data_IF_731270314082
#
_entry.id   IF_731270314082
#
_cell.length_a   1.000
_cell.length_b   1.000
_cell.length_c   1.000
_cell.angle_alpha   90.00
_cell.angle_beta   90.00
_cell.angle_gamma   90.00
#
_symmetry.space_group_name_H-M   'P 1'
#
loop_
_entity.id
_entity.type
_entity.pdbx_description
1 polymer ?
#
# COMPACT_ATOMS: atom_id res chain seq x y z
N UNK A 1 10.14 5.87 -25.39
CA UNK A 1 9.99 5.05 -26.38
C UNK A 1 9.15 4.22 -26.65
N UNK A 2 9.19 2.51 -24.83
CA UNK A 2 8.39 1.66 -24.75
C UNK A 2 7.34 2.22 -24.54
N UNK A 3 6.47 3.11 -23.76
CA UNK A 3 5.25 3.51 -23.46
C UNK A 3 4.55 4.06 -25.26
N UNK A 4 5.58 4.93 -26.04
CA UNK A 4 4.61 5.36 -27.26
C UNK A 4 4.95 4.09 -28.35
N UNK A 5 5.80 2.80 -28.04
CA UNK A 5 5.44 1.91 -28.90
C UNK A 5 3.93 1.32 -28.67
N UNK A 6 3.69 1.06 -27.06
CA UNK A 6 2.51 0.12 -26.61
C UNK A 6 1.25 0.95 -27.09
N UNK A 7 1.56 2.22 -27.00
CA UNK A 7 0.13 2.94 -27.27
C UNK A 7 0.27 2.93 -29.26
N UNK A 8 1.44 2.94 -29.83
CA UNK A 8 1.33 2.49 -31.32
C UNK A 8 0.45 1.53 -31.11
N UNK A 9 0.81 0.45 -30.87
CA UNK A 9 0.19 -1.14 -31.40
C UNK A 9 -0.96 -1.06 -30.68
N UNK A 10 -1.63 0.07 -29.70
CA UNK A 10 -3.10 -0.15 -29.04
C UNK A 10 -3.42 -0.11 -27.48
N UNK A 11 -2.86 -0.16 -27.13
CA UNK A 11 -2.66 -0.82 -25.71
C UNK A 11 -3.21 0.78 -25.16
N UNK A 12 -4.81 0.62 -24.65
CA UNK A 12 -4.81 2.02 -23.71
C UNK A 12 -5.18 2.61 -22.17
N UNK A 13 -4.55 1.17 -21.84
CA UNK A 13 -4.64 1.00 -20.30
C UNK A 13 -2.96 0.55 -20.24
N UNK A 14 -2.08 2.27 -19.55
CA UNK A 14 -0.77 1.95 -19.59
C UNK A 14 -0.62 1.90 -17.98
N UNK A 15 0.17 1.79 -17.19
CA UNK A 15 0.49 2.03 -15.49
C UNK A 15 2.32 2.58 -15.83
N UNK A 16 2.67 3.08 -15.40
CA UNK A 16 4.38 3.35 -14.96
C UNK A 16 4.82 3.43 -13.77
N UNK A 17 5.64 2.79 -13.22
CA UNK A 17 5.95 2.88 -11.68
C UNK A 17 7.11 3.89 -11.83
N UNK A 18 7.20 4.95 -10.81
CA UNK A 18 8.05 6.01 -10.47
C UNK A 18 8.77 5.64 -8.96
N UNK A 19 10.26 5.37 -8.80
CA UNK A 19 10.28 5.24 -7.59
C UNK A 19 10.99 6.90 -6.68
N UNK A 20 10.51 7.04 -5.40
CA UNK A 20 11.15 8.69 -4.90
C UNK A 20 11.94 7.96 -3.47
N UNK A 21 12.51 8.84 -2.95
CA UNK A 21 13.80 8.68 -1.86
C UNK A 21 14.51 7.88 -2.28
N UNK A 22 15.47 7.99 -3.45
CA UNK A 22 16.49 7.47 -4.13
C UNK A 22 17.65 8.12 -3.48
N UNK A 23 19.32 6.95 -3.45
CA UNK A 23 20.16 7.76 -3.02
C UNK A 23 20.71 9.20 -3.46
N UNK A 24 21.10 9.75 -2.68
CA UNK A 24 21.30 11.58 -3.09
C UNK A 24 22.77 11.61 -4.38
N UNK A 25 23.34 10.49 -4.17
CA UNK A 25 24.50 10.57 -5.18
C UNK A 25 23.96 10.54 -6.98
N UNK A 26 23.35 9.70 -7.18
CA UNK A 26 22.13 9.80 -7.93
C UNK A 26 21.85 11.10 -8.69
N UNK A 27 21.57 12.38 -8.22
CA UNK A 27 21.44 14.10 -8.09
C UNK A 27 20.20 13.53 -9.37
N UNK A 28 19.16 12.88 -9.06
CA UNK A 28 17.57 12.90 -9.87
C UNK A 28 16.63 13.93 -9.23
N UNK A 29 16.46 15.13 -10.63
CA UNK A 29 15.29 16.06 -10.46
C UNK A 29 14.04 15.29 -10.77
N UNK A 30 13.84 15.10 -9.03
CA UNK A 30 12.24 14.63 -9.20
C UNK A 30 11.12 15.35 -9.56
N UNK A 31 11.00 16.53 -9.75
CA UNK A 31 10.23 17.32 -10.64
C UNK A 31 10.43 17.10 -11.90
N UNK A 32 11.26 16.78 -12.61
CA UNK A 32 11.62 16.29 -14.00
C UNK A 32 10.74 15.12 -13.96
N UNK A 33 11.41 13.67 -13.04
CA UNK A 33 10.64 12.48 -13.70
C UNK A 33 8.95 12.51 -13.22
N UNK A 34 8.46 13.24 -12.50
CA UNK A 34 7.02 13.63 -12.75
C UNK A 34 6.13 13.93 -13.86
N UNK A 35 6.96 15.44 -14.22
CA UNK A 35 6.36 15.96 -15.37
C UNK A 35 6.64 15.14 -16.44
N UNK A 36 7.89 13.92 -16.58
CA UNK A 36 8.23 13.36 -17.56
C UNK A 36 6.66 12.23 -17.47
N UNK A 37 6.30 11.82 -16.60
CA UNK A 37 5.99 10.62 -16.40
C UNK A 37 3.65 11.15 -16.78
N UNK A 38 3.65 12.42 -16.32
CA UNK A 38 2.58 12.72 -17.21
C UNK A 38 2.62 13.15 -18.57
N UNK A 39 3.34 13.72 -18.99
CA UNK A 39 3.48 13.30 -20.60
C UNK A 39 3.98 12.15 -21.29
N UNK A 40 3.32 11.26 -20.40
CA UNK A 40 3.58 9.87 -21.51
C UNK A 40 2.10 9.95 -21.67
N UNK A 41 1.11 10.36 -21.39
CA UNK A 41 -0.20 10.21 -21.02
C UNK A 41 -0.49 8.80 -21.17
N UNK A 42 -0.13 7.96 -20.11
CA UNK A 42 -0.68 7.43 -19.40
C UNK A 42 -1.97 7.15 -18.28
N UNK A 43 -2.77 6.24 -17.94
CA UNK A 43 -3.73 6.19 -17.40
C UNK A 43 -3.74 5.94 -16.10
N UNK A 44 -2.36 5.26 -15.61
CA UNK A 44 -2.16 5.24 -14.28
C UNK A 44 -0.54 5.44 -14.06
N UNK A 45 -0.24 5.50 -12.84
CA UNK A 45 1.24 5.78 -12.14
C UNK A 45 1.23 5.12 -11.01
N UNK A 46 1.68 4.33 -10.54
CA UNK A 46 2.55 3.92 -9.04
C UNK A 46 3.91 4.27 -8.84
N UNK A 47 3.73 4.97 -7.33
CA UNK A 47 5.38 5.72 -7.17
C UNK A 47 5.21 4.93 -5.62
N UNK A 48 6.80 4.53 -5.52
CA UNK A 48 6.79 3.85 -4.25
C UNK A 48 7.98 4.53 -3.86
N UNK A 49 8.16 4.77 -2.21
CA UNK A 49 9.17 5.09 -1.97
C UNK A 49 10.50 4.15 -1.59
N UNK A 50 12.31 4.19 -2.04
CA UNK A 50 12.24 3.22 -1.54
C UNK A 50 13.13 2.76 -0.55
N UNK A 51 12.72 1.98 0.06
CA UNK A 51 13.59 0.70 1.19
C UNK A 51 14.46 -0.13 0.46
N UNK A 52 15.45 0.53 1.75
CA UNK A 52 16.91 -0.70 2.28
C UNK A 52 16.60 -2.12 2.42
N UNK A 53 15.69 -3.12 1.98
CA UNK A 53 15.65 -3.96 2.19
C UNK A 53 16.92 -4.64 2.72
N UNK A 54 17.73 -5.97 3.67
CA UNK A 54 18.13 -6.34 4.22
C UNK A 54 18.76 -7.64 2.97
N UNK A 55 20.25 -7.70 2.87
CA UNK A 55 20.56 -8.74 1.98
C UNK A 55 20.83 -8.36 0.34
N UNK A 56 20.03 -6.83 0.58
CA UNK A 56 20.01 -6.59 -0.81
C UNK A 56 21.59 -5.92 -1.04
N UNK A 57 22.81 -5.37 -1.90
CA UNK A 57 23.40 -4.66 -2.62
C UNK A 57 23.07 -3.23 -1.75
N UNK A 58 22.05 -2.77 -1.73
CA UNK A 58 21.60 -1.22 -1.42
C UNK A 58 22.36 -1.24 -0.10
N UNK A 59 21.18 -2.05 0.78
CA UNK A 59 21.39 -2.13 1.72
C UNK A 59 23.23 -2.47 2.33
N UNK A 60 23.58 -3.37 1.92
CA UNK A 60 25.37 -3.46 2.17
C UNK A 60 26.15 -2.16 1.92
N UNK A 61 25.59 -1.14 0.95
CA UNK A 61 26.47 -0.21 0.41
C UNK A 61 26.13 1.04 1.36
N UNK A 62 24.94 0.93 1.99
CA UNK A 62 24.08 2.03 2.74
C UNK A 62 24.89 1.83 4.30
N UNK A 63 24.62 0.72 4.55
CA UNK A 63 25.26 0.10 5.84
C UNK A 63 26.92 0.56 5.61
N UNK A 64 27.94 0.49 4.74
CA UNK A 64 29.38 0.74 4.77
C UNK A 64 29.72 2.55 4.02
N UNK A 65 28.34 3.36 4.52
CA UNK A 65 28.30 4.43 4.25
C UNK A 65 28.98 5.29 2.85
N UNK A 66 28.95 3.96 1.98
CA UNK A 66 28.95 4.29 0.45
C UNK A 66 27.71 5.30 -0.25
N UNK A 67 27.07 5.34 0.00
CA UNK A 67 25.82 6.15 -0.33
C UNK A 67 24.96 6.44 0.91
N UNK A 68 24.53 7.61 0.80
CA UNK A 68 23.55 8.57 1.83
C UNK A 68 22.00 8.10 1.17
N UNK A 69 20.84 8.00 2.07
CA UNK A 69 19.95 7.81 1.58
C UNK A 69 19.12 9.37 2.13
N UNK A 70 18.14 9.76 1.29
CA UNK A 70 17.06 10.85 1.52
C UNK A 70 16.70 10.73 2.97
N UNK A 71 17.01 11.91 4.28
CA UNK A 71 15.76 11.45 5.17
C UNK A 71 14.30 11.67 4.85
N UNK A 72 13.79 11.59 5.97
CA UNK A 72 12.00 11.38 6.06
C UNK A 72 11.80 12.18 5.75
N UNK A 73 12.02 14.07 6.04
CA UNK A 73 11.62 14.97 5.31
C UNK A 73 11.81 15.16 4.01
N UNK A 74 12.75 14.61 3.56
CA UNK A 74 13.15 14.68 1.96
C UNK A 74 11.75 13.86 1.13
N UNK A 75 11.91 12.71 1.72
CA UNK A 75 11.00 11.77 1.09
C UNK A 75 9.56 12.20 1.47
N UNK A 76 9.08 13.28 2.42
CA UNK A 76 7.94 13.21 2.44
C UNK A 76 7.84 14.74 1.67
N UNK A 77 8.77 15.27 1.16
CA UNK A 77 8.03 16.27 0.46
C UNK A 77 8.49 16.13 -1.35
N UNK A 78 8.97 15.42 -1.44
CA UNK A 78 8.67 14.76 -2.72
C UNK A 78 7.61 13.78 -3.06
N UNK A 79 6.96 13.10 -1.90
CA UNK A 79 5.61 12.38 -2.12
C UNK A 79 4.81 13.56 -2.19
N UNK A 80 4.84 14.67 -1.58
CA UNK A 80 4.13 15.49 -1.35
C UNK A 80 3.86 16.73 -3.04
N UNK A 81 5.02 16.52 -3.02
CA UNK A 81 5.17 17.04 -4.73
C UNK A 81 4.40 16.29 -5.94
N UNK A 82 4.53 14.58 -5.84
CA UNK A 82 4.52 13.58 -6.58
C UNK A 82 2.38 13.99 -6.32
N UNK A 83 2.22 14.29 -5.06
CA UNK A 83 0.31 14.32 -5.17
C UNK A 83 0.17 15.49 -5.76
N UNK A 84 0.50 16.76 -5.44
CA UNK A 84 0.03 17.95 -6.16
C UNK A 84 0.27 18.15 -7.62
N UNK A 85 0.96 17.79 -8.26
CA UNK A 85 1.46 17.77 -10.02
C UNK A 85 0.60 16.65 -10.44
N UNK A 86 0.66 15.51 -9.83
CA UNK A 86 -0.54 14.53 -10.56
C UNK A 86 -1.71 14.70 -10.31
N UNK A 87 -2.18 15.30 -9.42
CA UNK A 87 -4.03 16.13 -8.77
C UNK A 87 -3.98 17.38 -9.65
N UNK A 88 -2.76 18.31 -10.35
CA UNK A 88 -2.88 19.28 -11.32
C UNK A 88 -3.38 18.77 -12.46
N UNK A 89 -2.85 17.30 -12.43
CA UNK A 89 -2.59 16.59 -14.19
C UNK A 89 -4.04 15.54 -14.09
N UNK A 90 -4.85 15.95 -13.35
CA UNK A 90 -6.20 15.01 -13.37
C UNK A 90 -6.52 13.58 -12.38
N UNK A 91 -4.77 13.18 -12.13
CA UNK A 91 -4.95 11.91 -11.87
C UNK A 91 -5.33 11.85 -10.02
N UNK A 92 -6.35 10.76 -10.07
CA UNK A 92 -6.90 10.70 -8.30
C UNK A 92 -6.00 9.45 -7.76
N UNK A 93 -5.93 10.38 -6.54
CA UNK A 93 -4.86 9.45 -5.44
C UNK A 93 -6.01 8.23 -5.12
N UNK A 94 -6.29 6.79 -5.46
CA UNK A 94 -6.93 5.98 -4.73
C UNK A 94 -6.24 5.17 -3.18
N UNK A 95 -4.74 5.04 -3.31
CA UNK A 95 -4.49 4.45 -2.18
C UNK A 95 -3.25 5.14 -1.97
N UNK A 96 -2.46 4.72 -1.10
CA UNK A 96 -0.98 5.81 -1.22
C UNK A 96 0.04 5.19 -1.94
N UNK A 97 0.06 4.55 -2.67
CA UNK A 97 1.19 4.48 -3.59
C UNK A 97 0.60 4.73 -4.90
N UNK A 98 -0.75 4.71 -5.40
CA UNK A 98 -1.52 4.72 -6.67
C UNK A 98 -1.73 5.94 -7.24
N UNK A 99 -2.04 5.92 -8.39
CA UNK A 99 -2.75 6.99 -8.84
C UNK A 99 -3.27 6.85 -10.17
N UNK A 100 -4.41 7.26 -10.61
CA UNK A 100 -5.65 6.62 -12.00
C UNK A 100 -5.81 8.19 -12.37
N UNK A 101 -6.19 8.35 -14.00
CA UNK A 101 -7.17 8.88 -13.76
C UNK A 101 -8.59 8.02 -13.97
N UNK A 102 -10.25 8.66 -13.68
CA UNK A 102 -11.28 8.10 -12.94
C UNK A 102 -11.32 6.79 -14.20
N UNK A 103 -11.49 5.71 -13.57
CA UNK A 103 -11.99 4.53 -14.14
C UNK A 103 -11.02 3.87 -14.44
N UNK A 104 -9.17 4.16 -14.26
CA UNK A 104 -8.07 3.43 -14.67
C UNK A 104 -7.40 2.48 -13.29
N UNK A 105 -8.23 2.71 -12.19
CA UNK A 105 -8.19 2.51 -10.54
C UNK A 105 -7.60 0.98 -11.16
N UNK A 106 -6.31 0.40 -10.46
CA UNK A 106 -5.99 -0.93 -10.63
C UNK A 106 -7.07 -2.09 -9.70
N UNK A 107 -7.75 -2.56 -10.61
CA UNK A 107 -8.57 -3.53 -10.04
C UNK A 107 -7.97 -4.68 -9.28
N UNK A 108 -6.91 -5.37 -9.73
CA UNK A 108 -5.67 -6.05 -9.33
C UNK A 108 -5.52 -5.54 -7.55
N UNK A 109 -5.01 -4.32 -7.62
CA UNK A 109 -4.94 -3.51 -6.22
C UNK A 109 -6.07 -3.35 -5.73
N UNK A 110 -7.07 -2.96 -5.72
CA UNK A 110 -8.39 -2.71 -5.36
C UNK A 110 -9.02 -3.94 -4.65
N UNK A 111 -8.87 -5.33 -4.99
CA UNK A 111 -9.19 -6.01 -4.42
C UNK A 111 -8.42 -6.31 -3.40
N UNK A 112 -7.18 -6.45 -2.99
CA UNK A 112 -6.43 -6.40 -2.34
C UNK A 112 -7.05 -5.58 -0.88
N UNK A 113 -7.39 -4.43 -1.04
CA UNK A 113 -7.90 -2.75 -0.13
C UNK A 113 -9.27 -3.24 0.97
N UNK A 114 -10.22 -4.20 -0.88
CA UNK A 114 -11.25 -4.56 -0.36
C UNK A 114 -11.77 -5.83 0.33
N UNK A 115 -9.99 -6.62 1.10
CA UNK A 115 -10.23 -7.34 1.58
C UNK A 115 -11.04 -8.84 0.57
N UNK A 116 -10.77 -9.07 -0.78
CA UNK A 116 -11.52 -9.88 -1.20
C UNK A 116 -10.99 -11.12 -1.53
N UNK A 117 -11.68 -12.17 -1.24
CA UNK A 117 -10.81 -13.24 -1.43
C UNK A 117 -9.99 -13.59 -2.70
N UNK A 118 -8.69 -14.26 -2.69
CA UNK A 118 -7.78 -14.20 -3.53
C UNK A 118 -6.96 -15.72 -3.45
N UNK A 119 -6.48 -16.35 -4.45
CA UNK A 119 -5.47 -17.42 -4.43
C UNK A 119 -4.38 -17.14 -4.98
N UNK A 120 -3.10 -17.24 -3.74
CA UNK A 120 -1.68 -16.87 -4.89
C UNK A 120 -1.13 -18.58 -5.68
N UNK A 121 -0.68 -18.42 -6.42
CA UNK A 121 -0.24 -19.63 -7.36
C UNK A 121 1.47 -19.33 -7.33
N UNK A 122 2.23 -19.87 -7.45
CA UNK A 122 4.02 -19.67 -6.99
C UNK A 122 4.11 -19.91 -5.52
N UNK A 123 5.57 -19.66 -5.83
CA UNK A 123 6.74 -19.52 -4.20
C UNK A 123 6.13 -18.27 -4.06
N UNK A 124 6.08 -18.00 -2.60
CA UNK A 124 6.09 -17.21 -1.63
C UNK A 124 4.28 -16.76 -1.72
N UNK A 125 3.91 -16.86 -2.48
CA UNK A 125 2.38 -16.56 -2.94
C UNK A 125 1.69 -16.47 -1.87
N UNK A 126 0.41 -15.82 -1.56
CA UNK A 126 -0.08 -15.63 -0.39
C UNK A 126 -1.76 -15.73 -0.63
N UNK A 127 -2.22 -16.29 -0.50
CA UNK A 127 -3.81 -16.71 -0.79
C UNK A 127 -5.17 -15.92 0.75
N UNK A 128 -6.06 -15.96 0.59
CA UNK A 128 -7.10 -15.25 1.68
C UNK A 128 -8.29 -15.58 1.10
N UNK A 129 -9.15 -16.30 2.30
CA UNK A 129 -10.40 -16.95 1.84
C UNK A 129 -11.26 -15.70 1.36
N UNK A 130 -11.34 -14.62 2.39
CA UNK A 130 -12.19 -12.52 2.25
C UNK A 130 -12.34 -13.16 3.60
N UNK A 131 -12.28 -14.61 4.90
CA UNK A 131 -12.88 -13.99 5.86
C UNK A 131 -12.39 -14.03 6.65
N UNK A 132 -11.43 -14.96 7.43
CA UNK A 132 -10.51 -14.92 8.43
C UNK A 132 -9.29 -16.01 8.27
N UNK A 133 -8.93 -16.98 7.06
CA UNK A 133 -8.05 -17.86 6.77
C UNK A 133 -6.85 -17.05 5.89
N UNK A 134 -5.81 -17.44 6.04
CA UNK A 134 -4.59 -16.73 5.04
C UNK A 134 -3.25 -18.03 4.66
N UNK A 135 -3.28 -18.06 3.80
CA UNK A 135 -2.33 -19.24 3.67
C UNK A 135 -0.95 -18.54 2.56
N UNK A 136 0.16 -18.85 2.74
CA UNK A 136 1.48 -18.75 2.07
C UNK A 136 2.01 -20.08 1.63
N UNK A 137 2.31 -20.08 0.52
CA UNK A 137 3.19 -21.19 -0.01
C UNK A 137 4.77 -20.93 0.46
N UNK A 138 5.23 -21.97 0.53
CA UNK A 138 6.84 -21.95 1.01
C UNK A 138 7.52 -20.87 -0.21
N UNK A 139 8.48 -20.35 0.91
CA UNK A 139 9.80 -19.14 -0.34
C UNK A 139 10.55 -19.90 -1.19
N UNK A 140 10.57 -21.38 -1.62
CA UNK A 140 11.20 -22.06 -2.21
C UNK A 140 11.21 -22.79 -3.46
N UNK A 141 11.47 -22.64 -4.77
CA UNK A 141 10.96 -23.48 -5.70
C UNK A 141 10.82 -24.61 -5.93
N UNK A 142 11.57 -24.99 -5.92
CA UNK A 142 12.04 -26.67 -5.18
C UNK A 142 11.12 -27.26 -4.61
N UNK A 143 10.93 -26.82 -3.42
CA UNK A 143 10.23 -27.46 -2.21
C UNK A 143 8.53 -26.82 -2.71
N UNK A 144 8.50 -26.01 -3.03
CA UNK A 144 7.03 -25.54 -3.83
C UNK A 144 6.63 -26.68 -4.88
N UNK A 145 7.45 -27.09 -6.01
CA UNK A 145 7.44 -28.11 -7.18
C UNK A 145 7.24 -29.30 -6.35
N UNK A 146 8.07 -30.13 -5.57
CA UNK A 146 7.70 -31.16 -4.90
C UNK A 146 6.74 -31.62 -4.09
N UNK A 147 6.25 -30.09 -2.94
CA UNK A 147 5.18 -30.58 -2.85
C UNK A 147 3.78 -30.48 -2.94
N UNK A 148 3.92 -30.06 -4.13
CA UNK A 148 2.79 -30.24 -5.20
C UNK A 148 2.59 -31.19 -6.10
N UNK A 149 4.14 -32.24 -6.57
CA UNK A 149 3.90 -33.34 -7.41
C UNK A 149 3.52 -34.52 -6.10
N UNK A 150 4.54 -34.37 -4.79
CA UNK A 150 4.44 -35.43 -4.05
C UNK A 150 3.02 -35.37 -2.66
N UNK A 151 2.38 -34.41 -3.34
CA UNK A 151 1.00 -33.95 -1.85
C UNK A 151 1.53 -33.80 -0.38
N UNK A 152 2.51 -33.36 -0.56
CA UNK A 152 3.22 -32.72 0.80
C UNK A 152 2.49 -31.24 1.33
N UNK A 153 3.20 -30.95 2.11
CA UNK A 153 2.82 -29.41 2.91
C UNK A 153 3.46 -28.62 2.24
N UNK A 154 3.85 -27.90 1.67
CA UNK A 154 4.30 -26.56 0.66
C UNK A 154 3.57 -25.21 1.13
N UNK A 155 2.47 -25.26 1.97
CA UNK A 155 1.90 -24.13 2.33
C UNK A 155 2.19 -24.06 4.03
N UNK A 156 1.70 -22.30 4.73
CA UNK A 156 1.63 -22.71 5.99
C UNK A 156 0.05 -21.93 6.10
N UNK A 157 -0.61 -22.08 7.14
CA UNK A 157 -1.97 -21.60 7.41
C UNK A 157 -1.61 -20.36 8.42
N UNK A 158 -2.70 -19.45 8.68
CA UNK A 158 -2.72 -18.63 10.01
C UNK A 158 -4.36 -18.35 9.86
N UNK A 159 -4.86 -18.52 10.92
CA UNK A 159 -6.39 -17.98 11.21
C UNK A 159 -6.09 -17.19 11.97
N UNK A 160 -6.56 -15.82 11.49
CA UNK A 160 -6.95 -14.61 12.31
C UNK A 160 -7.97 -14.44 12.91
N UNK A 161 -7.59 -13.66 13.98
CA UNK A 161 -8.35 -13.70 15.66
C UNK A 161 -9.27 -12.01 15.20
N UNK A 162 -10.29 -11.95 15.63
CA UNK A 162 -11.65 -10.95 15.77
C UNK A 162 -10.64 -9.60 15.51
N UNK A 163 -9.70 -9.48 16.46
CA UNK A 163 -8.78 -8.11 16.66
C UNK A 163 -7.72 -7.97 15.63
N UNK A 164 -7.39 -9.33 15.25
CA UNK A 164 -6.69 -8.86 13.97
C UNK A 164 -7.01 -8.80 12.38
N UNK A 165 -8.34 -9.00 12.51
CA UNK A 165 -8.94 -8.69 11.34
C UNK A 165 -9.64 -7.76 11.43
N UNK A 166 -9.53 -6.78 12.77
CA UNK A 166 -10.08 -5.16 12.95
C UNK A 166 -8.87 -4.41 12.75
N UNK A 167 -7.78 -5.03 13.06
CA UNK A 167 -6.67 -4.26 12.49
C UNK A 167 -5.76 -3.94 10.60
N UNK A 168 -6.36 -5.24 10.46
CA UNK A 168 -6.21 -5.26 8.74
C UNK A 168 -7.34 -4.54 8.19
N UNK A 169 -8.52 -4.39 8.52
CA UNK A 169 -9.31 -3.35 8.13
C UNK A 169 -8.97 -1.81 8.81
N UNK A 170 -8.64 -1.47 10.04
CA UNK A 170 -7.81 -0.68 9.98
C UNK A 170 -6.86 0.33 8.86
N UNK A 171 -5.54 -0.92 9.01
CA UNK A 171 -4.52 -0.62 7.88
C UNK A 171 -4.83 0.07 6.58
N UNK A 172 -5.57 -1.47 5.85
CA UNK A 172 -6.18 -1.06 4.31
C UNK A 172 -6.82 -0.18 4.34
N UNK A 173 -7.93 -0.01 5.30
CA UNK A 173 -8.84 1.41 5.04
C UNK A 173 -8.34 2.82 5.20
N UNK A 174 -7.50 3.08 5.70
CA UNK A 174 -6.28 4.19 5.91
C UNK A 174 -5.64 4.37 5.13
N UNK A 175 -5.18 3.88 4.36
CA UNK A 175 -4.25 3.45 3.13
C UNK A 175 -5.07 3.47 1.65
N UNK A 176 -6.42 3.84 1.90
CA UNK A 176 -6.98 3.11 0.42
C UNK A 176 -8.18 5.36 0.71
N UNK A 177 -8.75 4.84 -0.57
CA UNK A 177 -10.28 6.05 -0.18
C UNK A 177 -11.04 5.21 -0.11
N UNK A 178 -11.21 4.06 0.09
CA UNK A 178 -12.50 2.89 0.72
C UNK A 178 -12.76 3.56 1.91
N UNK A 179 -11.60 3.73 3.13
CA UNK A 179 -11.97 4.31 4.43
C UNK A 179 -12.12 2.77 5.25
N UNK A 180 -12.00 3.17 6.80
CA UNK A 180 -12.24 2.14 7.46
C UNK A 180 -13.90 2.04 7.75
N UNK A 181 -14.05 1.06 7.47
CA UNK A 181 -15.90 0.53 8.00
C UNK A 181 -15.98 0.14 9.71
N UNK A 182 -16.84 1.43 9.94
CA UNK A 182 -17.06 1.18 11.28
C UNK A 182 -18.19 0.55 11.84
N UNK A 183 -18.99 0.14 11.00
CA UNK A 183 -19.80 -1.41 10.70
C UNK A 183 -19.33 -3.00 11.19
N UNK A 184 -18.27 -2.76 10.38
CA UNK A 184 -17.05 -3.69 10.17
C UNK A 184 -16.37 -3.68 12.10
N UNK A 185 -15.64 -2.89 12.15
CA UNK A 185 -14.75 -2.74 13.10
C UNK A 185 -15.88 -2.85 14.50
N UNK A 186 -17.11 -2.32 14.69
CA UNK A 186 -17.95 -2.77 15.89
C UNK A 186 -18.07 -3.93 15.62
N UNK A 187 -18.73 -4.71 14.72
CA UNK A 187 -18.96 -6.23 14.75
C UNK A 187 -17.72 -7.43 14.74
N UNK A 188 -16.28 -6.73 14.89
CA UNK A 188 -15.57 -7.62 15.46
C UNK A 188 -14.86 -7.48 17.21
N UNK A 189 -15.35 -6.57 17.10
CA UNK A 189 -14.51 -6.06 18.64
C UNK A 189 -15.56 -5.72 19.97
N UNK A 190 -15.02 -6.14 21.02
CA UNK A 190 -15.75 -6.34 22.09
C UNK A 190 -16.30 -4.68 21.98
N UNK A 191 -17.39 -4.15 23.50
CA UNK A 191 -17.42 -3.21 23.99
C UNK A 191 -16.52 -2.36 24.35
N UNK A 192 -15.01 -2.82 25.15
CA UNK A 192 -14.15 -2.14 25.83
C UNK A 192 -12.97 -1.68 24.98
N UNK A 193 -12.71 -2.80 23.50
CA UNK A 193 -12.10 -2.57 22.52
C UNK A 193 -12.52 -1.58 21.53
N UNK A 194 -13.90 -1.64 21.81
CA UNK A 194 -14.34 -0.39 20.51
C UNK A 194 -14.63 1.19 21.28
N UNK A 195 -14.59 1.00 22.86
CA UNK A 195 -14.32 2.52 23.34
C UNK A 195 -13.05 2.47 23.12
N UNK A 196 -11.93 2.11 23.27
CA UNK A 196 -10.90 2.12 23.29
C UNK A 196 -10.05 2.79 22.20
N UNK A 197 -10.91 2.46 20.98
CA UNK A 197 -10.69 2.40 19.46
C UNK A 197 -11.50 3.89 18.89
N UNK A 198 -12.55 4.20 19.51
CA UNK A 198 -13.50 5.55 19.34
C UNK A 198 -12.04 6.60 20.21
N UNK A 199 -12.07 6.65 21.52
CA UNK A 199 -10.79 7.44 22.07
C UNK A 199 -9.71 7.56 21.14
N UNK A 200 -9.07 7.05 20.49
CA UNK A 200 -7.87 7.04 20.10
C UNK A 200 -8.42 8.10 18.69
N UNK A 201 -9.03 7.17 18.13
CA UNK A 201 -10.39 8.09 16.41
C UNK A 201 -10.18 9.65 17.20
N UNK A 202 -10.95 9.64 18.07
CA UNK A 202 -11.27 11.46 18.57
C UNK A 202 -10.22 12.35 18.46
N UNK A 203 -8.63 11.34 18.93
CA UNK A 203 -7.65 12.31 19.31
C UNK A 203 -6.78 12.77 17.69
N UNK A 204 -7.21 11.70 16.99
CA UNK A 204 -6.90 12.12 15.68
C UNK A 204 -7.87 13.03 14.78
N UNK A 205 -9.11 12.73 14.98
CA UNK A 205 -10.03 13.94 14.52
C UNK A 205 -9.23 15.37 14.66
N UNK A 206 -9.50 15.62 15.98
CA UNK A 206 -8.87 16.72 16.84
C UNK A 206 -7.69 16.84 15.95
N UNK A 207 -6.75 16.67 15.63
CA UNK A 207 -5.17 16.44 14.52
C UNK A 207 -5.79 16.93 13.61
N UNK A 208 -7.44 16.71 13.38
CA UNK A 208 -7.14 16.55 11.50
C UNK A 208 -7.06 15.87 10.46
N UNK A 209 -6.54 14.62 11.57
CA UNK A 209 -5.37 13.97 10.45
C UNK A 209 -6.25 12.58 9.84
N UNK A 210 -7.79 12.60 10.46
CA UNK A 210 -8.96 11.73 10.03
C UNK A 210 -10.09 12.30 9.94
N UNK A 211 -10.68 12.54 8.83
CA UNK A 211 -12.47 13.10 8.96
C UNK A 211 -13.32 11.08 9.01
N UNK A 212 -14.06 11.13 9.54
CA UNK A 212 -15.66 10.36 10.20
C UNK A 212 -16.43 10.76 9.38
N UNK A 213 -17.10 10.52 8.19
CA UNK A 213 -17.93 10.13 7.60
C UNK A 213 -19.36 9.11 8.84
N UNK A 214 -20.61 9.04 7.94
CA UNK A 214 -21.44 8.23 9.28
C UNK A 214 -21.09 6.91 9.60
N UNK A 215 -20.28 6.44 8.46
CA UNK A 215 -20.07 4.87 8.55
C UNK A 215 -18.25 5.08 8.07
N UNK A 216 -17.80 5.29 8.10
CA UNK A 216 -16.13 5.11 7.66
C UNK A 216 -15.54 6.36 8.20
N UNK A 217 -14.08 5.80 8.51
CA UNK A 217 -13.14 6.81 8.89
C UNK A 217 -12.28 6.93 7.44
N UNK A 218 -11.81 8.20 6.84
CA UNK A 218 -10.41 8.17 6.10
C UNK A 218 -9.53 9.01 6.20
N UNK A 219 -8.46 8.68 6.14
CA UNK A 219 -7.40 9.87 6.04
C UNK A 219 -7.57 10.76 4.35
N UNK A 220 -7.19 12.13 5.02
CA UNK A 220 -6.78 13.26 3.89
C UNK A 220 -5.81 12.68 3.28
N UNK A 221 -5.73 12.93 1.93
CA UNK A 221 -4.94 12.70 0.78
C UNK A 221 -3.58 13.06 1.04
N UNK A 222 -3.43 14.39 1.67
CA UNK A 222 -2.41 15.36 2.29
C UNK A 222 -1.54 14.38 3.72
N UNK A 223 -2.48 14.14 4.48
CA UNK A 223 -1.65 13.42 5.67
C UNK A 223 -1.90 11.81 4.98
N UNK A 224 -2.21 11.10 3.60
CA UNK A 224 -1.73 9.83 3.72
C UNK A 224 -0.52 8.71 3.81
N UNK A 225 0.70 9.58 3.75
CA UNK A 225 1.70 9.45 4.01
C UNK A 225 2.03 8.93 5.21
N UNK A 226 0.94 9.61 6.38
CA UNK A 226 1.12 9.27 8.04
C UNK A 226 0.12 7.60 8.42
N UNK A 227 -0.55 7.25 7.13
CA UNK A 227 -1.54 6.10 7.26
C UNK A 227 -1.29 5.15 7.79
N UNK A 228 0.39 4.64 7.62
CA UNK A 228 0.79 3.40 8.62
C UNK A 228 1.06 3.60 9.86
N UNK A 229 1.08 5.24 10.48
CA UNK A 229 1.11 5.81 11.74
C UNK A 229 0.37 5.72 12.38
N UNK A 230 -0.82 5.94 11.84
CA UNK A 230 -2.06 6.29 12.16
C UNK A 230 -2.82 5.01 12.37
N UNK A 231 -2.74 4.28 11.81
CA UNK A 231 -2.97 2.70 11.56
C UNK A 231 -2.68 2.00 12.81
N UNK A 232 -1.26 1.98 13.11
CA UNK A 232 -0.50 1.35 14.22
C UNK A 232 -0.66 1.94 15.61
N UNK A 233 -1.34 3.23 15.84
CA UNK A 233 -1.98 4.02 16.91
C UNK A 233 -2.96 3.36 17.20
N UNK A 234 -3.83 3.49 16.04
CA UNK A 234 -5.56 2.25 16.39
C UNK A 234 -4.87 0.75 16.33
N UNK A 235 -4.21 0.60 16.38
CA UNK A 235 -4.70 -1.30 16.54
C UNK A 235 -5.01 -1.50 17.68
N UNK A 236 -5.82 -2.79 17.88
CA UNK A 236 -6.23 -3.24 18.80
C UNK A 236 -5.07 -4.02 19.60
N UNK A 237 -5.16 -4.55 20.46
CA UNK A 237 -4.09 -5.12 21.41
C UNK A 237 -4.84 -6.67 21.71
N UNK A 238 -4.23 -7.71 21.73
CA UNK A 238 -5.43 -8.99 22.44
C UNK A 238 -5.32 -8.76 24.04
N UNK A 239 -6.06 -9.16 24.46
CA UNK A 239 -7.07 -9.47 25.66
C UNK A 239 -5.92 -9.94 26.84
#
# INVERSE_FOLDING_TARGET
ACVDLAQKIGFKNISVDLIYGVPLFLNRNWKRDIEKAIQLNVQHISSYNLTKEKHTSLHNDVSKGKYLMPNQEVCSDQYQQLIENLAKSGFNQYEVSNFSLKGFESKHNSSYWSSIAYLGIGPSAHSYDGENIRRWNVSNNKKYIEGLVDNVDYFEIETLAKFEMANEIILLGLRSDLGVSLKKIKSLLNDNQYQVFNNQVDLFKKKNLIKQTKNKLLVDSKSRILADYIARELFILPE
#
